data_IF_569511471862
#
_entry.id   IF_569511471862
#
_cell.length_a   1.000
_cell.length_b   1.000
_cell.length_c   1.000
_cell.angle_alpha   90.00
_cell.angle_beta   90.00
_cell.angle_gamma   90.00
#
_symmetry.space_group_name_H-M   'P 1'
#
loop_
_entity.id
_entity.type
_entity.pdbx_description
1 polymer ?
#
# COMPACT_ATOMS: atom_id res chain seq x y z
N UNK A 1 -7.08 -21.84 -1.43
CA UNK A 1 -5.31 -22.09 -1.77
C UNK A 1 -5.17 -20.51 -1.29
N UNK A 2 -4.37 -20.81 0.13
CA UNK A 2 -3.60 -19.29 0.33
C UNK A 2 -2.47 -19.17 -0.32
N UNK A 3 -1.66 -17.82 -0.71
CA UNK A 3 -0.56 -17.89 -1.60
C UNK A 3 0.61 -18.20 -0.67
N UNK A 4 1.54 -18.71 -1.71
CA UNK A 4 3.16 -18.34 -0.47
C UNK A 4 3.72 -17.29 0.07
N UNK A 5 2.89 -16.46 -0.84
CA UNK A 5 3.28 -15.13 -0.19
C UNK A 5 2.80 -14.50 0.73
N UNK A 6 1.71 -14.72 0.98
CA UNK A 6 0.72 -14.48 1.97
C UNK A 6 0.98 -14.97 3.54
N UNK A 7 1.77 -16.03 3.39
CA UNK A 7 2.67 -16.13 4.55
C UNK A 7 3.85 -15.56 5.18
N UNK A 8 4.15 -14.90 3.71
CA UNK A 8 6.24 -14.05 4.22
C UNK A 8 5.38 -13.12 4.75
N UNK A 9 4.37 -12.32 3.88
CA UNK A 9 3.81 -11.02 4.20
C UNK A 9 3.56 -10.94 5.43
N UNK A 10 2.47 -11.96 5.81
CA UNK A 10 2.13 -12.01 7.37
C UNK A 10 3.20 -11.65 8.14
N UNK A 11 4.62 -12.48 8.50
CA UNK A 11 5.07 -11.77 9.33
C UNK A 11 5.92 -10.37 9.40
N UNK A 12 5.60 -9.53 9.09
CA UNK A 12 5.76 -8.19 8.95
C UNK A 12 4.47 -7.71 9.32
N UNK A 13 3.41 -8.05 9.45
CA UNK A 13 1.82 -7.60 9.87
C UNK A 13 2.21 -7.66 11.33
N UNK A 14 2.31 -8.36 12.18
CA UNK A 14 2.35 -8.71 13.46
C UNK A 14 3.28 -7.77 14.28
N UNK A 15 4.36 -7.24 13.71
CA UNK A 15 5.24 -6.47 14.32
C UNK A 15 5.00 -4.84 14.89
N UNK A 16 5.33 -4.26 15.69
CA UNK A 16 4.83 -2.82 15.77
C UNK A 16 5.03 -2.25 14.71
N UNK A 17 5.94 -2.22 14.38
CA UNK A 17 6.15 -1.44 12.84
C UNK A 17 4.80 -1.70 11.46
N UNK A 18 4.23 -2.93 11.89
CA UNK A 18 3.65 -3.45 10.79
C UNK A 18 2.32 -2.80 11.04
N UNK A 19 2.30 -2.71 12.34
CA UNK A 19 0.77 -2.38 12.72
C UNK A 19 0.71 -0.47 12.81
N UNK A 20 1.89 -0.19 12.57
CA UNK A 20 2.51 1.75 12.68
C UNK A 20 1.57 1.73 11.11
N UNK A 21 2.41 1.19 9.98
CA UNK A 21 2.17 1.24 8.70
C UNK A 21 0.88 1.24 8.50
N UNK A 22 0.38 -0.23 8.99
CA UNK A 22 -1.35 -0.45 8.82
C UNK A 22 -2.20 0.76 8.89
N UNK A 23 -2.06 1.28 10.19
CA UNK A 23 -2.74 2.62 10.84
C UNK A 23 -2.70 3.64 9.52
N UNK A 24 -1.51 4.10 9.19
CA UNK A 24 -0.92 5.31 8.79
C UNK A 24 -1.91 4.97 6.44
N UNK A 25 -1.53 3.40 6.46
CA UNK A 25 -2.27 3.68 4.94
C UNK A 25 -4.05 3.70 5.28
N UNK A 26 -4.33 2.58 6.61
CA UNK A 26 -5.77 3.17 6.63
C UNK A 26 -6.33 4.35 6.46
N UNK A 27 -5.86 5.36 7.54
CA UNK A 27 -5.80 6.95 7.95
C UNK A 27 -5.70 7.62 6.00
N UNK A 28 -4.85 7.05 5.60
CA UNK A 28 -4.62 7.54 3.84
C UNK A 28 -5.37 7.36 2.71
N UNK A 29 -6.28 6.42 3.32
CA UNK A 29 -7.14 5.33 1.82
C UNK A 29 -8.25 6.08 2.76
N UNK A 30 -8.95 6.68 4.11
CA UNK A 30 -9.96 6.83 4.59
C UNK A 30 -10.44 8.72 3.77
N UNK A 31 -8.93 8.97 3.74
CA UNK A 31 -8.78 10.68 3.52
C UNK A 31 -8.86 10.91 1.92
N UNK A 32 -8.14 9.76 1.09
CA UNK A 32 -8.29 9.51 -0.04
C UNK A 32 -9.62 9.01 -0.80
N UNK A 33 -10.63 8.37 -0.03
CA UNK A 33 -11.86 7.80 -0.17
C UNK A 33 -11.45 6.54 -1.30
N UNK A 34 -10.10 5.88 -1.47
CA UNK A 34 -9.67 4.97 -2.36
C UNK A 34 -9.11 3.21 -0.97
N UNK A 35 -9.15 2.44 -1.73
CA UNK A 35 -8.57 1.16 -1.06
C UNK A 35 -6.98 1.49 -0.52
N UNK A 36 -6.85 0.76 0.28
CA UNK A 36 -5.65 0.45 1.20
C UNK A 36 -4.38 -0.09 -0.13
N UNK A 37 -4.91 -1.34 -0.48
CA UNK A 37 -4.21 -1.33 -1.60
C UNK A 37 -3.37 -0.58 -3.04
N UNK A 38 -4.48 0.64 -3.43
CA UNK A 38 -4.16 1.51 -4.04
C UNK A 38 -3.19 2.80 -3.49
N UNK A 39 -3.20 3.23 -1.98
CA UNK A 39 -1.81 4.28 -1.28
C UNK A 39 -0.72 3.15 -1.20
N UNK A 40 -1.29 2.06 -0.79
CA UNK A 40 0.33 1.01 -0.51
C UNK A 40 1.19 1.09 -2.19
N UNK A 41 0.70 1.07 -3.02
CA UNK A 41 0.70 0.96 -4.46
C UNK A 41 1.40 2.00 -4.90
N UNK A 42 1.22 3.64 -4.65
CA UNK A 42 0.50 4.46 -4.92
C UNK A 42 2.11 5.46 -4.48
N UNK A 43 2.40 5.23 -2.86
CA UNK A 43 3.56 4.83 -1.99
C UNK A 43 4.83 4.64 -2.87
N UNK A 44 4.37 3.39 -2.43
CA UNK A 44 6.41 2.70 -3.97
C UNK A 44 6.24 3.25 -4.74
N UNK A 45 5.27 3.35 -5.54
CA UNK A 45 5.75 4.23 -7.06
C UNK A 45 6.53 5.60 -7.15
N UNK A 46 6.21 6.53 -5.83
CA UNK A 46 6.30 7.22 -5.39
C UNK A 46 7.75 7.48 -4.76
N UNK A 47 8.32 6.33 -4.75
CA UNK A 47 9.71 6.33 -4.11
C UNK A 47 10.75 6.15 -5.20
N UNK A 48 12.14 7.16 -4.76
CA UNK A 48 12.93 7.08 -5.70
C UNK A 48 13.84 5.95 -6.37
N UNK A 49 13.31 5.04 -5.44
CA UNK A 49 14.34 3.82 -5.55
C UNK A 49 13.43 2.26 -6.03
N UNK A 50 12.23 2.82 -6.50
CA UNK A 50 11.21 2.43 -7.39
C UNK A 50 10.64 2.23 -8.87
N UNK A 51 11.61 1.63 -9.60
CA UNK A 51 11.04 1.61 -10.95
C UNK A 51 9.97 1.62 -11.03
N UNK A 52 9.35 0.78 -10.54
CA UNK A 52 7.56 0.35 -10.97
C UNK A 52 6.63 -0.87 -9.49
N UNK A 53 6.55 -0.70 -9.01
CA UNK A 53 5.45 -1.58 -8.19
C UNK A 53 4.84 -2.85 -9.10
N UNK A 54 5.18 -4.01 -8.47
CA UNK A 54 4.56 -5.09 -9.16
C UNK A 54 3.19 -5.72 -8.05
N UNK A 55 2.00 -6.14 -8.76
CA UNK A 55 1.12 -6.37 -8.21
C UNK A 55 0.31 -7.56 -9.43
N UNK A 56 -0.49 -8.35 -8.62
CA UNK A 56 -1.45 -9.43 -9.31
C UNK A 56 -2.56 -9.57 -8.89
N UNK A 57 -3.78 -9.22 -9.91
CA UNK A 57 -4.99 -9.65 -9.06
C UNK A 57 -5.08 -11.32 -9.18
N UNK A 58 -5.95 -11.64 -8.64
CA UNK A 58 -6.94 -13.44 -9.22
C UNK A 58 -7.87 -13.51 -8.95
N UNK A 59 -8.73 -12.24 -8.96
CA UNK A 59 -10.43 -11.98 -9.35
C UNK A 59 -10.68 -10.69 -9.98
N UNK A 60 -11.32 -10.41 -10.44
CA UNK A 60 -11.90 -9.26 -11.52
C UNK A 60 -11.53 -7.93 -10.31
N UNK A 61 -12.23 -8.58 -9.11
CA UNK A 61 -12.22 -7.11 -7.91
C UNK A 61 -11.72 -6.92 -7.19
N UNK A 62 -10.44 -7.44 -7.92
CA UNK A 62 -8.81 -6.93 -7.20
C UNK A 62 -8.42 -5.98 -8.40
N UNK A 63 -8.89 -5.96 -9.48
CA UNK A 63 -8.54 -5.09 -10.74
C UNK A 63 -8.57 -3.41 -10.16
N UNK A 64 -9.77 -2.79 -9.93
CA UNK A 64 -9.82 -1.64 -9.97
C UNK A 64 -8.57 -1.01 -8.82
N UNK A 65 -8.51 -1.38 -7.36
CA UNK A 65 -7.79 -0.79 -6.84
C UNK A 65 -6.46 -0.29 -7.63
N UNK A 66 -5.98 -1.93 -8.05
CA UNK A 66 -4.90 -1.54 -8.78
C UNK A 66 -4.38 -0.66 -10.18
N UNK A 67 -5.34 -0.24 -10.51
CA UNK A 67 -5.30 0.26 -11.61
C UNK A 67 -5.41 1.68 -11.16
N UNK A 68 -6.38 2.11 -10.15
CA UNK A 68 -6.54 3.45 -9.50
C UNK A 68 -5.42 3.69 -9.46
N UNK A 69 -3.87 3.17 -8.53
CA UNK A 69 -3.03 3.54 -7.80
C UNK A 69 -2.10 4.00 -9.37
N UNK A 70 -2.23 3.36 -10.05
CA UNK A 70 -1.29 3.85 -10.79
C UNK A 70 -1.93 5.49 -11.65
N UNK A 71 -3.37 6.27 -11.52
CA UNK A 71 -3.79 7.55 -11.15
C UNK A 71 -3.87 8.01 -9.98
N UNK A 72 -3.09 7.59 -8.67
CA UNK A 72 -3.35 8.54 -7.32
C UNK A 72 -2.30 9.08 -7.40
N UNK A 73 -2.38 10.37 -6.81
CA UNK A 73 -1.33 11.37 -6.68
C UNK A 73 -1.46 11.20 -4.71
N UNK A 74 -0.48 11.13 -3.88
CA UNK A 74 -0.54 11.10 -2.78
C UNK A 74 0.53 12.82 -2.41
N UNK A 75 -0.11 13.63 -1.76
CA UNK A 75 0.00 14.99 -1.10
C UNK A 75 1.26 14.47 -1.00
N UNK A 76 2.46 15.14 -0.21
CA UNK A 76 3.15 15.47 0.41
C UNK A 76 3.11 15.05 2.11
N UNK A 77 2.82 15.80 2.32
CA UNK A 77 2.49 15.51 3.64
C UNK A 77 1.72 13.92 3.77
N UNK A 78 0.84 13.63 3.25
CA UNK A 78 0.85 11.45 2.97
C UNK A 78 1.45 10.85 2.66
N UNK A 79 2.60 11.65 2.11
CA UNK A 79 4.17 11.02 1.92
C UNK A 79 4.91 10.33 3.01
N UNK A 80 4.89 11.96 3.57
CA UNK A 80 5.68 11.91 4.65
C UNK A 80 5.22 11.01 6.09
N UNK A 81 3.87 10.99 6.34
CA UNK A 81 3.55 10.13 6.83
C UNK A 81 3.83 8.96 6.72
N UNK A 82 3.06 8.43 5.59
CA UNK A 82 3.54 6.74 5.14
C UNK A 82 5.50 6.49 5.69
N UNK A 83 6.16 7.48 5.27
CA UNK A 83 7.51 7.52 5.01
C UNK A 83 7.57 7.35 7.24
N UNK A 84 7.36 8.37 7.61
CA UNK A 84 8.04 7.91 9.11
C UNK A 84 7.53 6.60 9.54
N UNK A 85 6.36 6.33 9.36
CA UNK A 85 5.46 4.66 10.13
C UNK A 85 6.22 3.48 9.27
N UNK A 86 7.01 3.71 7.82
CA UNK A 86 7.69 3.07 7.32
C UNK A 86 9.22 2.92 7.43
N UNK A 87 9.55 3.95 8.71
CA UNK A 87 10.96 3.80 8.91
C UNK A 87 10.90 2.51 10.12
#
# INVERSE_FOLDING_TARGET
MRSARAGRAGKHLDTERGRRVLAALDLVAEEQGTAVATVALAWLAAQPTVAAPISSARTLDQLPPLIEAARTTLTRDQLDRLTAASA
#
